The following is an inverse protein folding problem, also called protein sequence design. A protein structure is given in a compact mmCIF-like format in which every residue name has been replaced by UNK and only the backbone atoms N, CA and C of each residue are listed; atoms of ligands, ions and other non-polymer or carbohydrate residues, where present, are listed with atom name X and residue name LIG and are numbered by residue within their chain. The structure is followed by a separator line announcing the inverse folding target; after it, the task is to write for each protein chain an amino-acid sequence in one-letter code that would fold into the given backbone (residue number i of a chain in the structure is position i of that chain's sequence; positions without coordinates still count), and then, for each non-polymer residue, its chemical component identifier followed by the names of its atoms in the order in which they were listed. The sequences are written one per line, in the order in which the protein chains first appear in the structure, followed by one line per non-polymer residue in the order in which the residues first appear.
data_IF_665402238330
#
_entry.id   IF_665402238330
#
_cell.length_a   1.000
_cell.length_b   1.000
_cell.length_c   1.000
_cell.angle_alpha   90.00
_cell.angle_beta   90.00
_cell.angle_gamma   90.00
#
_symmetry.space_group_name_H-M   'P 1'
#
loop_
_entity.id
_entity.type
_entity.pdbx_description
1 polymer ?
#
# COMPACT_ATOMS: atom_id res chain seq x y z
N UNK A 1 -4.66 10.68 24.68
CA UNK A 1 -5.56 11.29 22.77
C UNK A 1 -4.69 10.57 21.76
N UNK A 2 -4.62 9.36 22.06
CA UNK A 2 -3.47 8.95 21.01
C UNK A 2 -4.21 7.77 19.67
N UNK A 3 -4.89 6.95 20.67
CA UNK A 3 -5.64 5.60 19.92
C UNK A 3 -6.68 6.48 18.54
N UNK A 4 -7.56 7.33 18.84
CA UNK A 4 -8.41 7.76 17.77
C UNK A 4 -8.18 8.88 16.81
N UNK A 5 -6.74 9.51 16.87
CA UNK A 5 -6.22 9.68 15.64
C UNK A 5 -5.59 9.00 15.38
N UNK A 6 -5.14 7.83 15.50
CA UNK A 6 -4.23 6.65 14.76
C UNK A 6 -5.55 6.12 13.35
N UNK A 7 -6.54 5.99 14.37
CA UNK A 7 -7.88 5.02 13.50
C UNK A 7 -8.34 6.78 12.60
N UNK A 8 -8.07 7.72 12.98
CA UNK A 8 -8.97 8.62 11.81
C UNK A 8 -7.51 8.86 10.79
N UNK A 9 -6.42 8.57 10.93
CA UNK A 9 -5.30 8.51 10.36
C UNK A 9 -5.02 7.05 9.24
N UNK A 10 -5.42 6.05 9.79
CA UNK A 10 -5.52 5.14 9.03
C UNK A 10 -6.84 5.01 8.06
N UNK A 11 -7.81 5.39 8.62
CA UNK A 11 -9.22 5.63 7.44
C UNK A 11 -8.72 6.67 6.65
N UNK A 12 -8.21 7.53 6.96
CA UNK A 12 -7.88 8.97 5.67
C UNK A 12 -6.72 8.22 4.28
N UNK A 13 -6.14 6.86 5.21
CA UNK A 13 -4.66 6.73 4.29
C UNK A 13 -5.42 5.81 2.99
N UNK A 14 -6.31 4.82 3.83
CA UNK A 14 -7.53 3.72 3.21
C UNK A 14 -8.12 4.58 2.20
N UNK A 15 -8.99 5.57 2.40
CA UNK A 15 -9.24 6.14 1.49
C UNK A 15 -8.91 6.49 0.21
N UNK A 16 -7.51 7.40 0.74
CA UNK A 16 -6.93 7.88 -0.38
C UNK A 16 -5.95 6.86 -1.23
N UNK A 17 -5.98 5.28 -0.61
CA UNK A 17 -5.13 4.06 -1.50
C UNK A 17 -6.34 3.25 -2.78
N UNK A 18 -7.65 3.67 -2.22
CA UNK A 18 -8.85 3.81 -3.26
C UNK A 18 -9.04 4.87 -4.75
N UNK A 19 -8.20 6.04 -4.32
CA UNK A 19 -8.71 6.85 -5.51
C UNK A 19 -7.28 7.13 -6.37
N UNK A 20 -6.83 6.51 -6.77
CA UNK A 20 -5.46 6.58 -7.79
C UNK A 20 -6.11 6.56 -9.10
N UNK A 21 -4.50 6.88 -9.87
CA UNK A 21 -5.10 7.99 -10.92
C UNK A 21 -4.93 6.43 -11.83
N UNK A 22 -4.55 5.25 -11.89
CA UNK A 22 -4.94 3.90 -12.52
C UNK A 22 -5.29 2.97 -11.76
N UNK A 23 -6.31 1.79 -12.14
CA UNK A 23 -6.75 1.18 -11.76
C UNK A 23 -5.82 -0.14 -11.20
N UNK A 24 -4.98 -0.20 -11.90
CA UNK A 24 -4.41 -1.18 -11.08
C UNK A 24 -3.76 -0.75 -9.85
N UNK A 25 -3.02 0.08 -9.96
CA UNK A 25 -2.92 1.19 -8.21
C UNK A 25 -4.28 0.94 -7.50
N UNK A 26 -5.09 1.33 -8.14
CA UNK A 26 -5.61 1.12 -7.14
C UNK A 26 -6.42 0.21 -6.53
N UNK A 27 -6.01 -1.24 -7.05
CA UNK A 27 -6.22 -2.54 -6.31
C UNK A 27 -5.16 -2.79 -5.81
N UNK A 28 -3.94 -2.51 -5.97
CA UNK A 28 -3.03 -3.00 -5.12
C UNK A 28 -2.73 -2.09 -4.16
N UNK A 29 -2.71 -0.86 -3.67
CA UNK A 29 -2.98 0.06 -3.10
C UNK A 29 -3.92 -0.67 -1.97
N UNK A 30 -5.48 -1.03 -2.49
CA UNK A 30 -6.51 -0.79 -1.98
C UNK A 30 -6.84 -2.43 -0.89
N UNK A 31 -5.62 -3.41 -1.63
CA UNK A 31 -5.74 -4.67 -0.83
C UNK A 31 -4.32 -4.54 0.13
N UNK A 32 -3.52 -3.72 -0.13
CA UNK A 32 -2.05 -3.51 0.85
C UNK A 32 -2.99 -2.89 2.03
N UNK A 33 -3.37 -1.67 1.98
CA UNK A 33 -4.13 -0.67 2.89
C UNK A 33 -5.32 -1.38 3.74
N UNK A 34 -5.91 -3.03 2.90
CA UNK A 34 -6.41 -3.80 4.03
C UNK A 34 -5.94 -4.19 5.20
N UNK A 35 -4.98 -5.14 4.76
CA UNK A 35 -4.04 -6.45 5.05
C UNK A 35 -2.70 -5.18 5.89
N UNK A 36 -2.57 -4.33 5.86
CA UNK A 36 -0.99 -3.93 6.37
C UNK A 36 -1.64 -2.28 7.33
N UNK A 37 -2.63 -1.25 7.09
CA UNK A 37 -2.43 -0.35 7.91
C UNK A 37 -3.16 -0.51 9.23
N UNK A 38 -3.81 -1.32 9.71
CA UNK A 38 -4.03 -2.30 10.90
C UNK A 38 -2.85 -1.86 11.90
N UNK A 39 -1.86 -2.22 11.39
CA UNK A 39 -0.95 -2.86 12.52
C UNK A 39 0.08 -1.61 12.29
N UNK A 40 0.44 -0.68 11.13
CA UNK A 40 0.59 0.50 11.42
C UNK A 40 0.63 0.98 12.18
N UNK A 41 2.10 2.06 13.29
CA UNK A 41 1.87 2.93 14.06
C UNK A 41 2.42 3.80 12.95
N UNK A 42 2.12 5.36 14.17
CA UNK A 42 2.24 6.77 13.81
C UNK A 42 3.12 6.92 12.59
N UNK A 43 4.52 6.14 13.17
CA UNK A 43 5.60 6.93 11.95
C UNK A 43 5.37 6.05 10.78
N UNK A 44 4.70 4.93 10.60
CA UNK A 44 4.51 4.04 9.06
C UNK A 44 3.27 4.72 8.48
N UNK A 45 2.48 4.83 9.21
CA UNK A 45 1.45 5.58 8.39
C UNK A 45 1.59 7.04 7.83
N UNK A 46 2.79 7.63 8.40
CA UNK A 46 3.42 8.75 8.13
C UNK A 46 4.57 8.62 6.56
N UNK A 47 5.06 7.90 6.56
CA UNK A 47 6.02 7.55 5.86
C UNK A 47 4.95 6.62 4.69
N UNK A 48 4.20 6.03 4.72
CA UNK A 48 3.03 5.75 3.69
C UNK A 48 2.09 6.56 3.20
N UNK A 49 2.19 7.68 4.07
CA UNK A 49 1.57 9.16 3.76
C UNK A 49 2.32 9.59 2.75
N UNK A 50 3.07 9.41 2.77
CA UNK A 50 4.48 10.34 2.13
C UNK A 50 4.79 9.99 0.31
N UNK A 51 4.49 8.00 0.31
CA UNK A 51 4.89 7.60 -0.59
C UNK A 51 3.82 7.89 -1.02
N UNK A 52 2.37 7.58 -0.40
CA UNK A 52 0.84 8.26 -1.56
C UNK A 52 0.82 9.67 -2.29
N UNK A 53 1.94 10.63 -1.80
CA UNK A 53 1.86 11.26 -2.86
C UNK A 53 2.87 11.60 -3.84
N UNK A 54 3.60 10.10 -4.24
CA UNK A 54 4.64 10.34 -5.72
C UNK A 54 3.65 9.85 -6.70
N UNK A 55 3.87 9.95 -8.03
CA UNK A 55 3.38 9.58 -8.89
C UNK A 55 2.44 8.02 -9.40
N UNK A 56 1.92 7.65 -9.54
CA UNK A 56 1.04 6.21 -9.74
C UNK A 56 1.56 5.71 -10.67
N UNK A 57 1.88 5.93 -12.02
CA UNK A 57 3.17 5.47 -13.09
C UNK A 57 4.50 5.20 -12.08
N UNK A 58 5.00 5.63 -11.32
CA UNK A 58 6.33 5.62 -10.48
C UNK A 58 5.81 4.56 -9.70
N UNK A 59 4.82 4.33 -8.87
CA UNK A 59 4.79 4.00 -7.91
C UNK A 59 4.28 2.48 -8.31
N UNK A 60 3.55 2.23 -9.20
CA UNK A 60 3.25 0.93 -10.24
C UNK A 60 4.82 0.28 -10.81
N UNK A 61 5.75 1.44 -11.37
CA UNK A 61 6.65 1.02 -11.78
C UNK A 61 7.98 0.34 -10.82
N UNK A 62 7.75 1.02 -9.48
CA UNK A 62 8.62 0.06 -8.26
C UNK A 62 8.08 -1.25 -7.96
N UNK A 63 6.61 -1.09 -7.41
CA UNK A 63 5.96 -2.49 -7.56
C UNK A 63 5.90 -3.75 -8.14
N UNK A 64 5.83 -3.47 -9.61
CA UNK A 64 6.10 -4.27 -10.62
C UNK A 64 7.29 -4.81 -10.60
N UNK A 65 8.81 -4.28 -10.34
CA UNK A 65 9.96 -4.53 -10.32
C UNK A 65 10.55 -4.01 -11.63
N UNK A 66 9.89 -3.00 -12.69
CA UNK A 66 10.59 -2.07 -13.84
C UNK A 66 11.16 -1.14 -13.49
N UNK A 67 11.32 -0.81 -12.40
CA UNK A 67 12.38 0.25 -11.72
C UNK A 67 12.53 0.16 -10.29
N UNK A 68 13.82 0.06 -9.54
CA UNK A 68 14.13 0.09 -8.45
C UNK A 68 13.79 1.68 -7.47
N UNK A 69 13.07 1.23 -6.31
CA UNK A 69 12.24 1.84 -5.45
C UNK A 69 13.74 2.81 -4.58
N UNK A 70 13.78 4.24 -4.59
CA UNK A 70 14.29 4.71 -3.68
C UNK A 70 14.41 3.94 -2.06
N UNK A 71 15.57 4.52 -1.33
CA UNK A 71 16.15 3.42 -0.50
C UNK A 71 15.03 4.08 1.09
N UNK A 72 14.50 4.72 0.82
CA UNK A 72 13.50 5.50 1.91
C UNK A 72 12.42 4.39 1.59
N UNK A 73 12.12 4.34 0.00
CA UNK A 73 10.76 3.56 0.20
C UNK A 73 10.78 1.79 -0.04
N UNK A 74 12.14 1.19 -0.25
CA UNK A 74 12.64 0.24 -0.85
C UNK A 74 11.76 -1.05 0.07
N UNK A 75 12.02 -0.81 1.47
CA UNK A 75 10.71 -1.99 2.64
C UNK A 75 9.83 -1.91 2.04
N UNK A 76 9.20 -0.48 1.96
CA UNK A 76 7.62 -0.20 1.78
C UNK A 76 6.96 -1.43 0.47
N UNK A 77 7.47 -0.55 -0.48
CA UNK A 77 7.27 -1.20 -1.61
C UNK A 77 7.79 -2.37 -1.76
N UNK A 78 8.52 -3.54 -1.32
CA UNK A 78 8.75 -4.60 -1.62
C UNK A 78 8.07 -5.21 -0.48
N UNK A 79 7.30 -4.70 0.88
CA UNK A 79 5.54 -5.25 1.36
C UNK A 79 4.52 -5.12 0.73
N UNK A 80 4.46 -4.27 -0.23
CA UNK A 80 3.56 -3.78 -1.12
C UNK A 80 3.14 -4.80 -2.27
N UNK A 81 4.75 -5.14 -2.59
CA UNK A 81 4.64 -6.21 -3.41
C UNK A 81 4.54 -7.47 -3.47
N UNK A 82 4.60 -8.06 -2.32
CA UNK A 82 4.60 -9.53 -1.34
C UNK A 82 3.12 -9.60 -1.15
N UNK A 83 2.39 -8.40 -0.50
CA UNK A 83 0.73 -8.56 -0.05
C UNK A 83 0.23 -8.82 -1.75
N UNK A 84 0.62 -8.22 -2.82
CA UNK A 84 -0.42 -8.40 -3.52
C UNK A 84 0.15 -9.76 -4.31
N UNK A 85 1.08 -10.32 -4.33
CA UNK A 85 1.96 -11.55 -4.23
C UNK A 85 0.89 -12.77 -3.88
N UNK A 86 1.07 -13.05 -2.80
CA UNK A 86 0.19 -13.53 -1.71
C UNK A 86 -1.48 -14.18 -2.18
N UNK A 87 -2.32 -12.28 -2.03
CA UNK A 87 -3.27 -12.37 -2.15
C UNK A 87 -3.65 -13.04 -4.14
N UNK A 88 -2.68 -13.06 -5.12
CA UNK A 88 -2.81 -13.41 -6.53
C UNK A 88 -2.82 -15.04 -6.12
N UNK A 89 -1.92 -15.45 -5.37
CA UNK A 89 -1.83 -16.99 -4.93
C UNK A 89 -2.62 -17.42 -4.49
N UNK A 90 -3.24 -16.74 -3.24
CA UNK A 90 -4.65 -17.11 -2.50
C UNK A 90 -5.91 -17.25 -3.14
N UNK A 91 -6.18 -16.57 -3.99
CA UNK A 91 -7.04 -16.47 -5.12
C UNK A 91 -6.94 -17.65 -6.37
N UNK A 92 -5.83 -17.76 -6.76
CA UNK A 92 -5.92 -19.08 -7.79
C UNK A 92 -5.99 -20.31 -6.87
N UNK A 93 -5.95 -20.25 -5.56
CA UNK A 93 -5.92 -21.89 -5.12
C UNK A 93 -7.62 -22.15 -4.16
N UNK A 94 -8.05 -20.98 -4.09
CA UNK A 94 -9.42 -20.88 -3.07
C UNK A 94 -10.71 -21.23 -4.48
N UNK A 95 -10.41 -21.99 -4.91
CA UNK A 95 -11.25 -22.91 -6.04
C UNK A 95 -11.50 -24.31 -5.62
N UNK A 96 -12.05 -24.99 -4.73
CA UNK A 96 -12.48 -26.26 -4.55
C UNK A 96 -13.45 -26.01 -3.69
#
# INVERSE_FOLDING_TARGET
MTEDTLETARRRLRMRSMRRGIKEMDLILSTFADERLGDMDAEALHHYETMLSENDQLLYRWVSGQEDAPDDYAALIADIAAVTKDRSIRLRTGRI
#
